data_IF_670938199346
#
_entry.id   IF_670938199346
#
_cell.length_a   1.000
_cell.length_b   1.000
_cell.length_c   1.000
_cell.angle_alpha   90.00
_cell.angle_beta   90.00
_cell.angle_gamma   90.00
#
_symmetry.space_group_name_H-M   'P 1'
#
loop_
_entity.id
_entity.type
_entity.pdbx_description
1 polymer ?
#
# COMPACT_ATOMS: atom_id res chain seq x y z
N UNK A 1 -12.88 4.17 -11.75
CA UNK A 1 -11.63 3.27 -11.23
C UNK A 1 -11.03 4.19 -10.82
N UNK A 2 -10.15 4.63 -9.53
CA UNK A 2 -9.04 5.14 -9.35
C UNK A 2 -7.72 5.07 -9.30
N UNK A 3 -6.57 5.20 -9.43
CA UNK A 3 -5.18 4.89 -9.20
C UNK A 3 -4.53 5.79 -8.01
N UNK A 4 -4.04 5.29 -7.87
CA UNK A 4 -2.95 3.56 -7.77
C UNK A 4 -4.00 2.62 -6.94
N UNK A 5 -3.48 1.52 -7.42
CA UNK A 5 -4.16 0.70 -6.20
C UNK A 5 -2.70 0.43 -4.86
N UNK A 6 -3.19 0.38 -3.73
CA UNK A 6 -2.13 0.44 -2.92
C UNK A 6 -2.43 -0.97 -2.08
N UNK A 7 -0.99 -1.89 -2.33
CA UNK A 7 -1.34 -3.08 -1.20
C UNK A 7 0.51 -3.00 -0.16
N UNK A 8 -0.52 -3.22 0.71
CA UNK A 8 0.20 -3.12 2.46
C UNK A 8 0.36 -4.64 2.81
N UNK A 9 1.04 -4.84 3.04
CA UNK A 9 2.21 -6.46 3.71
C UNK A 9 1.94 -6.55 4.95
N UNK A 10 1.23 -7.20 5.40
CA UNK A 10 1.83 -7.61 7.30
C UNK A 10 2.23 -9.02 7.11
N UNK A 11 3.78 -9.08 7.88
CA UNK A 11 3.90 -10.12 7.99
C UNK A 11 3.21 -11.29 8.78
N UNK A 12 3.68 -12.54 8.80
CA UNK A 12 3.23 -13.36 9.44
C UNK A 12 1.73 -13.65 10.50
N UNK A 13 0.75 -12.63 9.81
CA UNK A 13 -0.53 -12.38 10.39
C UNK A 13 -1.33 -13.26 9.14
N UNK A 14 -0.69 -14.28 8.57
CA UNK A 14 -1.20 -15.47 7.54
C UNK A 14 -1.27 -16.78 7.75
N UNK A 15 -2.25 -17.84 7.61
CA UNK A 15 -2.54 -18.60 8.35
C UNK A 15 -1.00 -19.75 8.06
N UNK A 16 -0.34 -20.35 8.95
CA UNK A 16 1.06 -21.26 8.83
C UNK A 16 1.84 -19.92 8.91
N UNK A 17 1.89 -18.63 9.28
CA UNK A 17 3.14 -17.81 9.37
C UNK A 17 3.48 -16.86 8.43
N UNK A 18 2.48 -17.26 7.16
CA UNK A 18 2.38 -16.67 6.06
C UNK A 18 2.36 -15.10 6.30
N UNK A 19 2.12 -14.03 4.74
CA UNK A 19 2.00 -12.87 5.00
C UNK A 19 0.64 -12.14 4.95
N UNK A 20 -0.53 -11.79 5.30
CA UNK A 20 -1.34 -11.40 5.01
C UNK A 20 -1.16 -9.62 4.38
N UNK A 21 -2.17 -9.58 3.74
CA UNK A 21 -2.21 -8.54 2.51
C UNK A 21 -3.44 -7.70 2.83
N UNK A 22 -3.82 -6.15 2.79
CA UNK A 22 -4.10 -5.15 2.52
C UNK A 22 -4.21 -4.45 1.56
N UNK A 23 -5.56 -4.60 0.54
CA UNK A 23 -5.53 -3.87 -1.23
C UNK A 23 -6.65 -3.04 -0.51
N UNK A 24 -6.09 -2.03 -0.67
CA UNK A 24 -7.24 -0.31 -0.83
C UNK A 24 -6.97 0.23 -2.27
N UNK A 25 -7.93 0.75 -2.31
CA UNK A 25 -8.80 1.49 -3.48
C UNK A 25 -8.95 2.78 -3.14
N UNK A 26 -8.59 4.14 -3.50
CA UNK A 26 -8.71 5.52 -3.78
C UNK A 26 -10.19 5.59 -3.85
N UNK A 27 -11.26 5.78 -2.90
CA UNK A 27 -12.72 6.32 -2.88
C UNK A 27 -12.37 7.79 -4.02
N UNK A 28 -13.59 7.75 -4.92
CA UNK A 28 -13.54 9.13 -5.57
C UNK A 28 -14.51 9.94 -4.84
N UNK A 29 -13.76 11.76 -4.84
CA UNK A 29 -14.36 12.68 -3.79
C UNK A 29 -16.01 12.94 -3.81
N UNK A 30 -16.80 12.41 -5.26
CA UNK A 30 -17.95 12.75 -5.05
C UNK A 30 -18.57 11.93 -4.16
N UNK A 31 -17.90 10.38 -3.82
CA UNK A 31 -18.47 9.36 -2.69
C UNK A 31 -18.09 9.55 -1.53
N UNK A 32 -17.13 10.61 -1.19
CA UNK A 32 -16.37 10.29 -0.02
C UNK A 32 -16.74 10.86 1.26
N UNK A 33 -17.85 12.41 0.89
CA UNK A 33 -18.87 12.51 2.34
C UNK A 33 -19.40 11.68 2.88
N UNK A 34 -20.39 10.85 1.83
CA UNK A 34 -21.18 9.60 2.37
C UNK A 34 -21.04 8.55 1.34
N UNK A 35 -19.64 7.63 1.83
CA UNK A 35 -19.32 6.46 0.81
C UNK A 35 -20.64 5.41 0.90
N UNK A 36 -20.62 4.56 -0.24
CA UNK A 36 -21.49 3.26 -0.51
C UNK A 36 -21.35 2.45 0.74
N UNK A 37 -22.51 1.73 0.98
CA UNK A 37 -22.15 0.64 2.37
C UNK A 37 -22.26 -0.53 1.49
N UNK A 38 -20.88 -1.20 1.95
CA UNK A 38 -20.41 -2.82 0.77
C UNK A 38 -21.05 -3.90 1.28
N UNK A 39 -21.71 -4.36 0.35
CA UNK A 39 -22.12 -5.71 0.64
C UNK A 39 -21.57 -6.76 1.70
N UNK A 40 -22.34 -6.83 2.71
CA UNK A 40 -21.45 -7.97 3.65
C UNK A 40 -20.42 -9.11 3.20
N UNK A 41 -21.48 -9.93 1.93
CA UNK A 41 -20.60 -10.89 1.17
C UNK A 41 -19.01 -10.34 0.69
N UNK A 42 -18.73 -9.38 0.23
CA UNK A 42 -17.78 -8.94 -0.12
C UNK A 42 -16.21 -8.61 0.98
N UNK A 43 -16.64 -8.96 2.40
CA UNK A 43 -15.77 -8.45 3.12
C UNK A 43 -14.90 -7.39 3.11
N UNK A 44 -15.77 -6.14 2.46
CA UNK A 44 -14.95 -4.96 2.21
C UNK A 44 -15.55 -4.14 3.27
N UNK A 45 -14.72 -3.15 3.85
CA UNK A 45 -14.37 -1.90 4.54
C UNK A 45 -14.52 -0.72 4.11
N UNK A 46 -15.02 0.45 4.56
CA UNK A 46 -14.39 2.00 4.19
C UNK A 46 -13.12 2.07 4.84
N UNK A 47 -12.29 2.75 4.81
CA UNK A 47 -11.42 3.13 5.77
C UNK A 47 -11.23 4.58 5.77
N UNK A 48 -11.19 5.16 6.94
CA UNK A 48 -10.79 6.58 6.72
C UNK A 48 -9.61 6.72 7.16
N UNK A 49 -9.04 7.25 5.95
CA UNK A 49 -7.48 6.76 6.26
C UNK A 49 -6.88 8.19 6.58
N UNK A 50 -6.17 8.76 7.94
CA UNK A 50 -5.81 9.86 8.28
C UNK A 50 -4.56 10.36 7.72
N UNK A 51 -4.42 11.82 7.31
CA UNK A 51 -3.32 12.33 7.02
C UNK A 51 -1.78 11.58 7.87
N UNK A 52 -1.06 11.77 6.93
CA UNK A 52 0.55 11.11 7.61
C UNK A 52 1.60 11.26 6.33
N UNK A 53 2.95 11.31 6.66
CA UNK A 53 3.89 11.04 5.81
C UNK A 53 4.36 9.58 5.32
N UNK A 54 4.91 9.14 3.75
CA UNK A 54 4.63 8.39 3.32
C UNK A 54 6.46 8.76 2.87
N UNK A 55 7.58 7.66 3.08
CA UNK A 55 8.39 7.37 2.10
C UNK A 55 8.67 6.79 1.12
N UNK A 56 8.65 7.08 0.01
CA UNK A 56 7.91 6.49 -2.03
C UNK A 56 9.70 6.17 -2.07
N UNK A 57 9.84 4.71 -2.70
CA UNK A 57 10.95 4.67 -3.88
C UNK A 57 10.31 4.20 -5.09
N UNK A 58 10.66 5.02 -6.04
CA UNK A 58 10.00 4.84 -7.42
C UNK A 58 11.14 3.99 -8.12
N UNK A 59 10.51 2.94 -8.98
CA UNK A 59 11.18 2.16 -9.65
C UNK A 59 10.96 1.59 -10.90
N UNK A 60 11.14 0.95 -12.10
CA UNK A 60 11.18 0.91 -13.16
C UNK A 60 10.34 -0.74 -13.37
N UNK A 61 9.62 -1.23 -14.48
CA UNK A 61 8.82 -2.09 -14.46
C UNK A 61 7.79 -2.44 -13.54
N UNK A 62 6.99 -3.80 -13.64
CA UNK A 62 6.29 -4.27 -12.63
C UNK A 62 6.57 -4.82 -11.50
N UNK A 63 5.66 -4.33 -10.62
CA UNK A 63 5.96 -5.15 -9.46
C UNK A 63 5.46 -6.68 -9.22
N UNK A 64 6.38 -7.23 -8.32
CA UNK A 64 6.29 -8.82 -8.69
C UNK A 64 7.28 -9.25 -7.59
N UNK A 65 6.91 -10.75 -6.65
CA UNK A 65 7.56 -10.70 -5.75
C UNK A 65 9.00 -11.05 -5.53
N UNK A 66 9.05 -10.95 -6.61
CA UNK A 66 10.52 -11.59 -6.94
C UNK A 66 11.92 -10.29 -6.85
N UNK A 67 11.55 -8.97 -7.35
CA UNK A 67 11.68 -8.04 -7.35
C UNK A 67 11.10 -6.84 -5.89
N UNK A 68 10.24 -6.79 -5.73
CA UNK A 68 9.58 -5.87 -5.02
C UNK A 68 10.04 -5.85 -2.70
N UNK A 69 10.36 -6.94 -3.21
CA UNK A 69 11.28 -7.24 -1.37
C UNK A 69 13.13 -6.54 -1.71
N UNK A 70 13.21 -6.66 -2.52
CA UNK A 70 14.61 -5.74 -3.03
C UNK A 70 14.73 -3.99 -3.18
N UNK A 71 13.72 -3.86 -3.63
CA UNK A 71 13.39 -2.25 -3.66
C UNK A 71 13.09 -1.83 -2.46
N UNK A 72 12.01 -2.16 -1.47
CA UNK A 72 11.48 -2.02 -0.11
C UNK A 72 13.03 -1.80 0.23
N UNK A 73 14.18 -2.94 0.82
CA UNK A 73 15.55 -3.02 1.42
C UNK A 73 16.00 -1.57 0.48
N UNK A 74 16.28 -1.53 -0.28
CA UNK A 74 16.90 -0.32 -0.93
C UNK A 74 16.21 1.16 -0.28
N UNK A 75 14.51 1.03 0.07
CA UNK A 75 14.36 1.97 0.65
C UNK A 75 14.57 2.04 2.23
N UNK A 76 14.70 1.14 2.80
CA UNK A 76 14.79 1.09 4.09
C UNK A 76 16.37 1.44 4.27
N UNK A 77 17.07 1.14 3.60
CA UNK A 77 18.56 1.57 3.17
C UNK A 77 18.92 2.83 2.84
N UNK A 78 18.13 3.73 2.22
CA UNK A 78 18.01 5.08 2.24
C UNK A 78 17.55 5.59 3.30
N UNK A 79 16.52 5.18 4.14
CA UNK A 79 16.43 5.69 5.02
C UNK A 79 16.85 6.05 6.30
N UNK A 80 17.49 4.41 6.38
CA UNK A 80 18.47 4.72 7.57
C UNK A 80 19.69 5.15 7.37
N UNK A 81 19.88 6.20 6.27
CA UNK A 81 21.40 6.98 6.20
C UNK A 81 20.99 8.33 5.78
N UNK A 82 19.65 8.86 6.11
CA UNK A 82 19.11 10.28 5.87
C UNK A 82 18.48 10.54 7.41
N UNK A 83 18.11 11.65 7.82
CA UNK A 83 17.47 12.52 9.22
C UNK A 83 16.13 11.64 9.60
N UNK A 84 15.77 10.82 8.83
CA UNK A 84 14.40 10.39 8.87
C UNK A 84 14.64 8.51 9.81
N UNK A 85 15.73 8.27 9.06
CA UNK A 85 16.22 7.00 9.96
C UNK A 85 15.55 6.16 11.02
N UNK A 86 14.69 7.39 12.34
CA UNK A 86 13.79 7.13 13.26
C UNK A 86 12.58 7.29 13.09
N UNK A 87 12.28 7.94 11.98
CA UNK A 87 10.94 8.38 11.70
C UNK A 87 10.03 7.47 11.20
N UNK A 88 9.95 6.00 10.71
CA UNK A 88 9.03 5.42 10.74
C UNK A 88 8.19 4.84 12.04
N UNK A 89 6.74 5.15 11.74
CA UNK A 89 5.84 4.33 12.58
C UNK A 89 6.03 3.28 12.75
N UNK A 90 5.77 2.76 13.91
CA UNK A 90 5.00 0.92 13.89
C UNK A 90 3.58 1.15 13.98
N UNK A 91 3.21 1.88 13.73
CA UNK A 91 1.36 2.36 13.55
C UNK A 91 1.12 1.21 12.24
N UNK A 92 -0.11 0.37 12.41
CA UNK A 92 -0.44 -0.85 11.32
C UNK A 92 0.24 -1.99 11.21
N UNK A 93 1.19 -2.28 11.75
CA UNK A 93 1.90 -3.45 11.40
C UNK A 93 2.15 -3.97 10.24
N UNK A 94 2.55 -2.92 9.22
CA UNK A 94 2.82 -2.77 7.58
C UNK A 94 4.20 -3.34 7.83
N UNK A 95 5.17 -4.49 7.07
CA UNK A 95 6.84 -4.03 6.23
C UNK A 95 6.63 -2.89 5.80
N UNK A 96 6.06 -3.44 4.55
CA UNK A 96 5.77 -1.97 3.38
C UNK A 96 4.88 -1.96 2.72
N UNK A 97 4.28 -1.18 1.66
CA UNK A 97 3.48 -1.14 1.00
C UNK A 97 3.96 -0.47 -0.76
N UNK A 98 2.69 -1.31 -1.40
CA UNK A 98 3.07 -1.18 -2.81
C UNK A 98 2.14 -0.69 -3.44
N UNK A 99 2.60 0.22 -4.44
CA UNK A 99 1.65 1.18 -5.05
C UNK A 99 1.85 0.94 -6.56
N UNK A 100 0.47 0.62 -7.28
CA UNK A 100 0.18 0.26 -8.73
C UNK A 100 -0.38 1.43 -8.92
N UNK A 101 0.22 2.09 -9.90
CA UNK A 101 -0.28 2.92 -11.42
C UNK A 101 -1.35 2.06 -12.81
N UNK A 102 -0.60 1.50 -12.96
CA UNK A 102 -0.92 0.78 -14.36
C UNK A 102 -1.43 -1.12 -14.29
N UNK A 103 -1.38 -1.66 -12.89
CA UNK A 103 -1.58 -2.90 -12.79
C UNK A 103 -2.18 -2.59 -10.97
N UNK A 104 -3.11 -3.66 -11.43
CA UNK A 104 -3.87 -4.49 -12.27
C UNK A 104 -4.34 -4.35 -13.65
N UNK A 105 -5.30 -2.75 -13.36
CA UNK A 105 -5.48 -1.93 -14.38
C UNK A 105 -4.88 -0.79 -14.95
N UNK A 106 -4.72 -0.73 -16.00
CA UNK A 106 -4.20 0.68 -17.32
C UNK A 106 -5.18 1.64 -16.99
N UNK A 107 -4.97 2.47 -16.29
CA UNK A 107 -5.85 4.00 -16.03
C UNK A 107 -5.09 5.35 -16.17
N UNK A 108 -4.20 5.13 -16.17
CA UNK A 108 -3.26 6.30 -16.68
C UNK A 108 -1.93 5.66 -17.74
N UNK A 109 -2.16 6.70 -18.42
CA UNK A 109 -0.82 6.70 -19.82
C UNK A 109 0.31 7.15 -18.74
N UNK A 110 0.78 6.35 -18.55
CA UNK A 110 2.40 6.92 -17.88
C UNK A 110 3.95 6.35 -18.15
#
# INVERSE_FOLDING_TARGET
MTAPVLTSIVPGAGPLHSSAYFIQLYLPVKFQATPPIPLPELNLRSDAWASHCIAVRKFSGFARDKNIVKEADKLAVSLSRSPWANSTSSEGNYAYSIVQYNSPFRLMDV
#
